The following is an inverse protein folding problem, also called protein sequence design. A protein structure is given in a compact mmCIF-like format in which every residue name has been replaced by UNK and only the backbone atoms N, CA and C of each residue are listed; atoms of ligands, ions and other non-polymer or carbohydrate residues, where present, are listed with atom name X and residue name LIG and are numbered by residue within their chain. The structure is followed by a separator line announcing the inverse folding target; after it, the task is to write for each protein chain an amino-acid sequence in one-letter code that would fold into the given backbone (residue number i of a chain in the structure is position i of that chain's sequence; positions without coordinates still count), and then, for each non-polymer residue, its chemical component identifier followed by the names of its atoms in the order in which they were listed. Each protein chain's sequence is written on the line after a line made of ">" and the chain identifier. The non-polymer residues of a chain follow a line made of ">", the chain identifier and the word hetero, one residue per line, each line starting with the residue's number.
data_IF_415477294587
#
_entry.id   IF_415477294587
#
_cell.length_a   1.000
_cell.length_b   1.000
_cell.length_c   1.000
_cell.angle_alpha   90.00
_cell.angle_beta   90.00
_cell.angle_gamma   90.00
#
_symmetry.space_group_name_H-M   'P 1'
#
loop_
_entity.id
_entity.type
_entity.pdbx_description
1 polymer ?
#
# COMPACT_ATOMS: atom_id res chain seq x y z
N UNK A 1 -12.88 9.39 11.18
CA UNK A 1 -11.46 8.79 11.20
C UNK A 1 -10.23 9.24 11.17
N UNK A 2 -8.94 9.72 11.41
CA UNK A 2 -8.08 10.53 11.09
C UNK A 2 -6.53 9.81 10.32
N UNK A 3 -6.79 9.67 9.24
CA UNK A 3 -5.75 8.75 8.35
C UNK A 3 -3.94 9.17 9.07
N UNK A 4 -3.69 10.50 9.83
CA UNK A 4 -2.51 10.66 10.45
C UNK A 4 -2.34 9.93 11.95
N UNK A 5 -3.76 9.91 12.79
CA UNK A 5 -3.60 8.50 13.84
C UNK A 5 -3.57 7.24 13.71
N UNK A 6 -3.51 6.91 12.15
CA UNK A 6 -3.44 4.96 12.00
C UNK A 6 -2.16 5.10 11.30
N UNK A 7 -1.55 6.45 10.33
CA UNK A 7 -0.15 6.53 10.37
C UNK A 7 0.18 6.33 11.43
N UNK A 8 0.36 7.24 12.83
CA UNK A 8 1.40 7.28 14.03
C UNK A 8 1.73 6.20 14.80
N UNK A 9 0.37 5.48 14.80
CA UNK A 9 -0.17 3.77 15.34
C UNK A 9 1.09 3.06 14.34
N UNK A 10 1.12 2.62 12.99
CA UNK A 10 1.71 2.31 12.30
C UNK A 10 3.21 2.21 12.45
N UNK A 11 3.50 3.72 12.74
CA UNK A 11 5.17 3.82 13.08
C UNK A 11 5.38 3.29 14.36
N UNK A 12 4.69 3.43 15.08
CA UNK A 12 4.93 3.36 16.53
C UNK A 12 5.05 1.26 16.62
N UNK A 13 4.53 0.40 15.76
CA UNK A 13 4.66 -0.55 15.19
C UNK A 13 5.39 -1.19 14.41
N UNK A 14 5.97 -0.27 13.72
CA UNK A 14 7.19 -0.56 12.65
C UNK A 14 8.28 -0.42 13.42
N UNK A 15 8.58 0.89 14.17
CA UNK A 15 9.31 1.21 15.42
C UNK A 15 9.73 -0.11 16.35
N UNK A 16 8.95 -0.56 16.76
CA UNK A 16 8.86 -1.69 17.71
C UNK A 16 9.51 -3.53 17.02
N UNK A 17 8.84 -3.33 16.10
CA UNK A 17 8.99 -4.49 14.72
C UNK A 17 8.06 -5.32 15.37
N UNK A 18 6.26 -4.77 16.04
CA UNK A 18 5.58 -5.60 16.33
C UNK A 18 4.46 -5.93 15.29
N UNK A 19 3.96 -6.99 14.64
CA UNK A 19 3.05 -7.71 14.02
C UNK A 19 2.16 -8.03 14.69
N UNK A 20 1.25 -7.42 15.12
CA UNK A 20 0.10 -7.43 16.11
C UNK A 20 -1.66 -7.03 15.28
N UNK A 21 -2.57 -8.21 15.57
CA UNK A 21 -3.90 -7.64 15.18
C UNK A 21 -4.04 -6.09 15.24
N UNK A 22 -3.39 -5.27 16.14
CA UNK A 22 -3.72 -3.81 15.91
C UNK A 22 -3.01 -2.90 14.76
N UNK A 23 -1.79 -3.54 14.37
CA UNK A 23 -1.46 -3.19 13.36
C UNK A 23 -2.29 -3.38 11.73
N UNK A 24 -2.63 -4.65 11.97
CA UNK A 24 -3.41 -5.00 10.39
C UNK A 24 -4.76 -4.49 10.55
N UNK A 25 -5.47 -4.49 11.80
CA UNK A 25 -6.76 -3.74 12.04
C UNK A 25 -6.44 -2.17 11.23
N UNK A 26 -5.58 -1.49 12.34
CA UNK A 26 -4.68 -0.55 11.59
C UNK A 26 -4.32 -0.02 10.10
N UNK A 27 -3.84 -0.97 9.21
CA UNK A 27 -4.28 -1.17 7.64
C UNK A 27 -5.24 -1.44 7.30
N UNK A 28 -6.15 -1.90 7.67
CA UNK A 28 -7.02 -2.10 7.07
C UNK A 28 -8.21 -1.18 7.47
N UNK A 29 -8.19 -0.61 8.37
CA UNK A 29 -9.00 0.74 8.81
C UNK A 29 -8.31 1.82 7.45
N UNK A 30 -7.27 1.73 7.41
CA UNK A 30 -6.33 2.64 6.27
C UNK A 30 -7.10 2.55 5.20
N UNK A 31 -7.37 1.01 4.39
CA UNK A 31 -7.23 0.80 3.31
C UNK A 31 -9.33 1.14 3.10
N UNK A 32 -9.94 1.26 4.20
CA UNK A 32 -11.26 1.80 3.98
C UNK A 32 -11.68 3.16 3.88
N UNK A 33 -10.71 3.95 5.06
CA UNK A 33 -10.76 5.23 4.86
C UNK A 33 -10.39 5.81 3.56
N UNK A 34 -9.45 5.39 2.61
CA UNK A 34 -9.33 5.64 1.80
C UNK A 34 -10.05 5.16 0.13
N UNK A 35 -10.99 4.43 0.77
CA UNK A 35 -11.81 4.43 -0.66
C UNK A 35 -12.54 5.27 -1.22
N UNK A 36 -12.83 5.37 -2.53
CA UNK A 36 -13.90 6.98 -3.24
C UNK A 36 -12.84 8.12 -2.05
N UNK A 37 -11.91 8.52 -1.85
CA UNK A 37 -11.98 9.15 -0.79
C UNK A 37 -10.82 9.96 -1.29
N UNK A 38 -10.29 10.75 -2.35
CA UNK A 38 -9.27 11.06 -2.86
C UNK A 38 -8.38 11.85 -1.97
N UNK A 39 -8.83 12.99 -0.92
CA UNK A 39 -8.24 13.60 -0.16
C UNK A 39 -7.31 12.96 0.89
N UNK A 40 -7.69 11.96 1.31
CA UNK A 40 -7.33 10.36 2.24
C UNK A 40 -6.25 9.93 1.58
N UNK A 41 -6.04 9.67 0.30
CA UNK A 41 -5.28 8.95 -0.27
C UNK A 41 -4.19 10.18 -0.90
N UNK A 42 -4.20 11.78 -0.77
CA UNK A 42 -3.19 12.38 -1.04
C UNK A 42 -2.65 12.43 0.71
N UNK A 43 -3.66 12.25 1.48
CA UNK A 43 -2.90 13.08 3.02
C UNK A 43 -1.80 11.30 3.40
N UNK A 44 -2.49 10.47 2.87
CA UNK A 44 -1.44 9.14 2.84
C UNK A 44 0.06 9.47 2.46
N UNK A 45 0.07 9.90 1.23
CA UNK A 45 1.06 10.08 0.20
C UNK A 45 2.19 11.29 1.05
N UNK A 46 1.36 12.48 1.36
CA UNK A 46 1.75 13.95 2.20
C UNK A 46 2.77 13.39 3.74
N UNK A 47 2.21 12.42 4.18
CA UNK A 47 2.55 11.81 5.37
C UNK A 47 3.18 10.64 5.66
N UNK A 48 4.19 10.55 4.98
CA UNK A 48 5.09 9.30 4.95
C UNK A 48 4.38 7.69 4.28
N UNK A 49 3.40 8.16 4.37
CA UNK A 49 2.68 6.49 4.50
C UNK A 49 3.14 5.36 3.26
N UNK A 50 3.70 5.96 2.34
CA UNK A 50 4.83 4.94 1.42
C UNK A 50 6.17 4.75 2.33
N UNK A 51 6.37 5.28 2.80
CA UNK A 51 7.60 4.73 3.45
C UNK A 51 7.39 3.47 4.67
N UNK A 52 5.96 3.99 5.52
CA UNK A 52 5.76 2.62 6.65
C UNK A 52 5.38 1.83 5.46
N UNK A 53 4.68 1.91 4.09
CA UNK A 53 4.21 0.83 3.52
C UNK A 53 5.53 -0.26 3.25
N UNK A 54 6.35 0.58 2.49
CA UNK A 54 7.69 -0.12 2.23
C UNK A 54 8.62 -0.73 3.51
N UNK A 55 8.77 -0.20 4.46
CA UNK A 55 9.11 -0.77 5.92
C UNK A 55 7.88 -1.88 6.46
N UNK A 56 7.20 -1.93 6.29
CA UNK A 56 5.64 -2.93 6.49
C UNK A 56 6.54 -4.35 5.68
N UNK A 57 6.75 -4.06 4.23
CA UNK A 57 6.66 -5.34 3.15
C UNK A 57 8.04 -5.37 3.66
N UNK A 58 9.30 -5.10 3.90
CA UNK A 58 10.64 -5.41 4.49
C UNK A 58 10.53 -5.84 5.44
N UNK A 59 9.88 -5.81 6.83
CA UNK A 59 10.05 -6.32 7.86
C UNK A 59 9.41 -7.60 8.40
N UNK A 60 8.10 -7.37 7.43
CA UNK A 60 6.58 -7.96 7.67
C UNK A 60 6.57 -9.23 6.40
N UNK A 61 7.53 -9.93 5.39
CA UNK A 61 7.08 -9.90 4.25
C UNK A 61 6.40 -11.30 4.37
N UNK A 62 6.36 -12.27 5.46
CA UNK A 62 5.18 -13.13 5.24
C UNK A 62 3.93 -13.39 6.05
N UNK A 63 3.30 -11.80 6.23
CA UNK A 63 2.00 -11.78 6.46
C UNK A 63 1.16 -10.82 6.06
N UNK A 64 0.53 -12.30 4.84
CA UNK A 64 -0.18 -12.27 4.23
C UNK A 64 -1.23 -11.16 4.05
N UNK A 65 -1.93 -10.92 5.14
CA UNK A 65 -3.50 -10.34 5.95
C UNK A 65 -2.89 -8.86 5.57
N UNK A 66 -1.83 -8.61 6.15
CA UNK A 66 -0.96 -7.61 6.52
C UNK A 66 -0.74 -6.88 5.51
N UNK A 67 -0.14 -7.59 4.32
CA UNK A 67 0.22 -7.49 3.04
C UNK A 67 -0.93 -7.09 1.93
N UNK A 68 -2.20 -7.97 2.13
CA UNK A 68 -3.27 -8.10 1.21
C UNK A 68 -3.87 -6.14 1.96
N UNK A 69 -4.05 -6.14 3.14
CA UNK A 69 -4.82 -4.88 3.48
C UNK A 69 -3.57 -3.73 2.67
N UNK A 70 -2.70 -3.92 2.97
CA UNK A 70 -1.44 -2.63 2.24
C UNK A 70 -1.57 -2.73 0.92
N UNK A 71 -1.87 -3.90 -0.04
CA UNK A 71 -2.39 -3.27 -1.50
C UNK A 71 -3.24 -3.14 -1.69
N UNK A 72 -4.38 -3.18 -0.99
CA UNK A 72 -5.83 -2.15 -1.14
C UNK A 72 -5.72 -1.06 -1.12
N UNK A 73 -5.04 -0.95 -0.29
CA UNK A 73 -5.10 0.90 -0.14
C UNK A 73 -4.56 1.38 -1.02
N UNK A 74 -2.95 0.88 -1.82
CA UNK A 74 -2.65 1.49 -2.60
C UNK A 74 -2.92 1.22 -3.85
N UNK A 75 -4.38 0.04 -4.05
CA UNK A 75 -5.21 -0.07 -5.30
C UNK A 75 -5.75 1.15 -5.33
N UNK A 76 -6.72 1.62 -3.86
CA UNK A 76 -7.09 2.94 -4.00
C UNK A 76 -6.56 4.38 -4.32
N UNK A 77 -5.51 4.60 -3.91
CA UNK A 77 -4.44 5.77 -4.07
C UNK A 77 -4.07 5.74 -5.69
N UNK A 78 -3.92 4.50 -6.65
CA UNK A 78 -3.25 4.31 -8.14
C UNK A 78 -5.03 4.77 -8.88
N UNK A 79 -6.33 4.60 -8.02
CA UNK A 79 -7.29 5.24 -8.85
C UNK A 79 -7.48 6.01 -9.07
N UNK A 80 -6.89 7.18 -7.97
CA UNK A 80 -6.69 8.64 -8.03
C UNK A 80 -5.54 9.32 -9.21
N UNK A 81 -6.70 9.83 -10.06
CA UNK A 81 -5.35 10.14 -11.34
C UNK A 81 -4.49 11.00 -10.69
N UNK A 82 -5.18 12.23 -10.10
CA UNK A 82 -3.85 13.30 -10.05
C UNK A 82 -2.49 12.35 -9.11
N UNK A 83 -2.78 11.85 -8.03
CA UNK A 83 -1.95 10.86 -7.41
C UNK A 83 -0.74 9.85 -8.38
N UNK A 84 -1.21 9.60 -9.34
CA UNK A 84 -0.41 8.79 -10.10
C UNK A 84 1.26 9.09 -10.24
N UNK A 85 1.37 10.28 -10.61
CA UNK A 85 2.74 10.93 -10.87
C UNK A 85 3.24 10.75 -10.21
N UNK A 86 2.96 10.75 -8.83
CA UNK A 86 3.46 10.61 -7.43
C UNK A 86 4.04 9.31 -7.62
N UNK A 87 3.19 8.25 -7.68
CA UNK A 87 3.30 6.83 -7.79
C UNK A 87 4.53 6.37 -9.00
N UNK A 88 4.59 6.71 -9.76
CA UNK A 88 5.64 6.76 -10.45
C UNK A 88 7.02 7.10 -10.38
N UNK A 89 7.57 7.62 -8.90
CA UNK A 89 8.85 7.70 -8.81
C UNK A 89 9.51 6.38 -8.88
N UNK A 90 10.54 6.27 -9.36
CA UNK A 90 11.65 5.36 -9.43
C UNK A 90 11.71 4.45 -8.49
N UNK A 91 11.75 4.92 -6.84
CA UNK A 91 11.44 4.59 -6.19
C UNK A 91 10.67 2.99 -5.80
N UNK A 92 9.52 3.72 -5.85
CA UNK A 92 8.29 3.07 -6.43
C UNK A 92 8.08 2.16 -7.28
N UNK A 93 8.41 2.40 -8.14
CA UNK A 93 8.45 1.35 -9.96
C UNK A 93 9.40 0.21 -9.39
N UNK A 94 10.01 0.37 -8.23
CA UNK A 94 12.02 -0.60 -8.30
C UNK A 94 11.00 -1.85 -7.23
N UNK A 95 10.00 -1.24 -6.52
CA UNK A 95 9.53 -2.05 -5.40
C UNK A 95 8.21 -2.46 -5.65
N UNK A 96 7.31 -2.28 -6.84
CA UNK A 96 6.30 -2.57 -7.60
C UNK A 96 7.24 -4.46 -7.93
N UNK A 97 8.48 -3.65 -9.04
CA UNK A 97 9.10 -4.67 -9.86
C UNK A 97 9.50 -5.90 -8.95
N UNK A 98 9.89 -5.55 -7.24
CA UNK A 98 10.47 -6.40 -6.51
C UNK A 98 9.01 -7.44 -5.95
N UNK A 99 8.23 -6.99 -6.03
CA UNK A 99 6.87 -7.07 -5.58
C UNK A 99 6.30 -8.47 -6.70
N UNK A 100 6.34 -8.26 -7.85
CA UNK A 100 5.95 -8.60 -9.12
C UNK A 100 7.14 -10.26 -8.96
N UNK A 101 8.41 -10.21 -8.90
CA UNK A 101 9.41 -10.88 -8.73
C UNK A 101 9.14 -11.86 -7.62
N UNK A 102 8.88 -11.35 -6.85
CA UNK A 102 8.70 -12.32 -5.69
C UNK A 102 6.90 -13.01 -5.09
N UNK A 103 5.96 -12.47 -6.52
CA UNK A 103 5.14 -13.38 -6.83
C UNK A 103 5.21 -14.64 -7.35
N UNK A 104 5.85 -15.17 -8.47
CA UNK A 104 6.20 -15.98 -9.44
C UNK A 104 5.87 -17.40 -8.82
N UNK A 105 6.14 -17.36 -7.34
CA UNK A 105 6.16 -18.97 -6.46
C UNK A 105 5.07 -19.37 -5.67
N UNK A 106 3.85 -18.67 -6.11
CA UNK A 106 2.63 -18.92 -6.23
C UNK A 106 1.52 -18.42 -4.94
N UNK A 107 0.89 -17.28 -5.62
CA UNK A 107 -0.41 -16.76 -4.91
C UNK A 107 -1.28 -16.39 -5.60
N UNK A 108 -2.08 -17.25 -6.54
CA UNK A 108 -3.36 -17.47 -7.45
C UNK A 108 -4.27 -15.88 -7.23
N UNK A 109 -5.05 -15.23 -5.97
CA UNK A 109 -5.11 -14.41 -5.44
C UNK A 109 -4.55 -13.34 -5.69
N UNK A 110 -3.21 -12.78 -5.57
CA UNK A 110 -2.59 -11.95 -5.96
C UNK A 110 -2.71 -10.98 -6.71
N UNK A 111 -2.84 -11.78 -8.07
CA UNK A 111 -2.91 -11.52 -9.51
C UNK A 111 -3.93 -10.60 -9.82
N UNK A 112 -5.18 -10.54 -9.30
CA UNK A 112 -6.12 -9.74 -9.93
C UNK A 112 -6.25 -7.96 -9.29
N UNK A 113 -6.07 -7.45 -8.41
CA UNK A 113 -5.76 -6.32 -7.57
C UNK A 113 -4.42 -5.86 -7.71
N UNK A 114 -3.18 -6.64 -8.46
CA UNK A 114 -2.35 -6.58 -8.96
C UNK A 114 -2.34 -6.20 -10.91
N UNK A 115 -3.37 -6.74 -11.45
CA UNK A 115 -3.21 -6.31 -12.31
C UNK A 115 -4.32 -4.85 -12.55
N UNK A 116 -5.20 -4.95 -11.72
CA UNK A 116 -5.72 -3.36 -11.45
C UNK A 116 -4.99 -2.54 -11.52
N UNK A 117 -4.07 -2.67 -10.12
CA UNK A 117 -2.94 -1.57 -10.00
C UNK A 117 -2.09 -1.50 -10.95
N UNK A 118 -1.64 -2.40 -12.16
CA UNK A 118 -0.91 -2.58 -13.02
C UNK A 118 -1.56 -1.90 -14.10
N UNK A 119 -3.09 -2.01 -14.92
CA UNK A 119 -3.18 -1.55 -15.21
C UNK A 119 -4.01 -0.17 -15.40
N UNK A 120 -4.39 0.25 -14.30
CA UNK A 120 -4.31 1.72 -13.64
C UNK A 120 -2.94 2.25 -13.67
N UNK A 121 -1.85 1.96 -13.53
CA UNK A 121 -0.68 2.60 -13.91
C UNK A 121 -0.14 2.68 -14.96
N UNK A 122 -0.01 1.63 -15.52
CA UNK A 122 0.82 1.34 -16.78
C UNK A 122 -0.70 1.44 -17.78
N UNK A 123 -1.69 1.05 -18.06
CA UNK A 123 -2.82 1.60 -19.60
C UNK A 123 -2.48 3.32 -19.46
N UNK A 124 -1.87 3.92 -18.61
CA UNK A 124 -1.69 5.75 -19.58
C UNK A 124 -0.49 5.39 -20.65
N UNK A 125 0.12 4.43 -20.87
CA UNK A 125 1.04 4.32 -21.95
C UNK A 125 0.96 4.05 -22.83
N UNK A 126 -0.30 3.63 -23.40
CA UNK A 126 -0.54 3.29 -25.23
C UNK A 126 -2.05 4.07 -25.18
#
# INVERSE_FOLDING_TARGET
>A
MNIIKMLNLISDRLERRICDDVLEVAWSTMWNVTDETPQNCQRFLENRGMEYFLACLKIFPDKEELLRNMMGLLGNVAEVALLRPQLMNKLFLSVFYELLDSCSDGIEVRTDLFNLLFNNICCVTI
#
